data_IF_714611659486
#
_entry.id   IF_714611659486
#
_cell.length_a   1.000
_cell.length_b   1.000
_cell.length_c   1.000
_cell.angle_alpha   90.00
_cell.angle_beta   90.00
_cell.angle_gamma   90.00
#
_symmetry.space_group_name_H-M   'P 1'
#
loop_
_entity.id
_entity.type
_entity.pdbx_description
1 polymer ?
#
# COMPACT_ATOMS: atom_id res chain seq x y z
N UNK A 1 -2.79 18.77 -27.69
CA UNK A 1 -3.35 19.25 -26.61
C UNK A 1 -2.81 17.66 -26.17
N UNK A 2 -1.35 17.61 -24.89
CA UNK A 2 -1.41 16.92 -24.15
C UNK A 2 -2.05 15.97 -23.18
N UNK A 3 -2.87 14.87 -23.32
CA UNK A 3 -3.83 14.70 -22.72
C UNK A 3 -2.61 13.61 -21.38
N UNK A 4 -2.24 13.76 -20.75
CA UNK A 4 -1.61 13.06 -19.52
C UNK A 4 -3.04 11.94 -18.92
N UNK A 5 -2.95 11.03 -18.72
CA UNK A 5 -3.85 9.92 -18.26
C UNK A 5 -3.86 10.31 -16.55
N UNK A 6 -4.62 9.83 -15.86
CA UNK A 6 -4.68 9.95 -14.10
C UNK A 6 -3.53 9.06 -13.71
N UNK A 7 -2.64 9.37 -12.98
CA UNK A 7 -1.65 8.76 -11.67
C UNK A 7 -2.19 8.41 -10.93
N UNK A 8 -2.23 6.81 -10.38
CA UNK A 8 -1.95 6.48 -9.56
C UNK A 8 -1.39 7.05 -8.67
N UNK A 9 -1.23 7.20 -6.92
CA UNK A 9 -0.64 7.27 -5.93
C UNK A 9 -0.54 5.85 -5.23
N UNK A 10 0.27 4.90 -4.72
CA UNK A 10 0.42 3.59 -4.66
C UNK A 10 1.57 4.22 -3.37
N UNK A 11 0.89 4.00 -2.09
CA UNK A 11 1.76 4.42 -1.06
C UNK A 11 2.01 3.37 0.07
N UNK A 12 3.16 2.91 -0.42
CA UNK A 12 4.19 1.62 0.68
C UNK A 12 5.19 2.39 2.23
N UNK A 13 4.96 1.62 2.84
CA UNK A 13 5.71 2.02 4.29
C UNK A 13 6.71 0.72 4.06
N UNK A 14 8.05 1.04 4.94
CA UNK A 14 8.99 0.53 5.40
C UNK A 14 9.38 0.66 7.09
N UNK A 15 9.91 -0.39 7.57
CA UNK A 15 10.52 -0.40 8.91
C UNK A 15 11.77 -1.46 9.11
N UNK A 16 13.14 -0.85 9.53
CA UNK A 16 14.24 -1.14 9.32
C UNK A 16 15.06 -2.58 10.10
N UNK A 17 16.37 -3.35 9.98
CA UNK A 17 16.41 -4.39 10.12
C UNK A 17 17.84 -5.13 8.63
N UNK A 18 18.55 -5.73 9.20
CA UNK A 18 19.75 -6.29 9.10
C UNK A 18 19.96 -7.43 8.13
N UNK A 19 21.42 -7.72 7.31
CA UNK A 19 21.30 -8.92 6.34
C UNK A 19 21.83 -10.23 6.60
N UNK A 20 21.42 -11.65 5.90
CA UNK A 20 21.92 -12.37 5.39
C UNK A 20 21.59 -13.05 3.78
N UNK A 21 22.47 -13.81 3.50
CA UNK A 21 22.39 -14.25 2.07
C UNK A 21 22.10 -15.68 1.65
N UNK A 22 21.84 -16.34 0.48
CA UNK A 22 21.15 -17.16 -0.29
C UNK A 22 20.35 -17.24 -1.28
N UNK A 23 21.34 -18.38 -1.86
CA UNK A 23 20.75 -18.75 -3.20
C UNK A 23 20.23 -19.72 -4.02
N UNK A 24 18.99 -20.18 -4.87
CA UNK A 24 18.48 -20.96 -6.08
C UNK A 24 18.35 -22.13 -5.80
N UNK A 25 17.57 -23.00 -6.72
CA UNK A 25 16.38 -23.02 -8.31
C UNK A 25 15.74 -23.87 -8.41
N UNK A 26 14.27 -23.52 -9.16
CA UNK A 26 13.14 -23.70 -10.67
C UNK A 26 13.24 -25.28 -10.84
N UNK A 27 12.06 -26.08 -11.35
CA UNK A 27 11.30 -26.40 -12.55
C UNK A 27 10.13 -26.56 -12.49
N UNK A 28 9.16 -25.91 -14.11
CA UNK A 28 7.70 -26.49 -14.76
C UNK A 28 6.78 -26.94 -14.18
N UNK A 29 5.86 -25.98 -14.44
CA UNK A 29 4.65 -25.95 -15.27
C UNK A 29 3.15 -26.92 -15.30
N UNK A 30 2.99 -28.05 -14.85
CA UNK A 30 1.98 -28.35 -14.42
C UNK A 30 1.12 -28.67 -12.78
N UNK A 31 2.31 -28.14 -12.20
CA UNK A 31 2.47 -28.13 -10.47
C UNK A 31 2.32 -26.90 -10.24
N UNK A 32 2.25 -25.76 -10.95
CA UNK A 32 2.13 -24.07 -10.41
C UNK A 32 0.59 -23.68 -10.07
N UNK A 33 -0.30 -24.25 -10.13
CA UNK A 33 -1.55 -24.30 -9.45
C UNK A 33 -1.46 -24.54 -8.02
N UNK A 34 -1.02 -25.62 -7.81
CA UNK A 34 -0.97 -26.15 -6.46
C UNK A 34 0.27 -25.44 -5.99
N UNK A 35 1.36 -25.40 -5.99
CA UNK A 35 2.37 -24.53 -6.00
C UNK A 35 1.84 -23.45 -5.52
N UNK A 36 1.39 -22.37 -6.25
CA UNK A 36 0.65 -20.92 -5.87
C UNK A 36 -0.21 -21.19 -4.67
N UNK A 37 -0.88 -21.73 -4.48
CA UNK A 37 -2.06 -22.22 -3.59
C UNK A 37 -1.23 -22.52 -2.10
N UNK A 38 -0.27 -23.26 -2.14
CA UNK A 38 0.72 -24.12 -1.37
C UNK A 38 1.79 -23.03 -0.40
N UNK A 39 1.92 -21.83 -1.36
CA UNK A 39 2.80 -20.40 -0.90
C UNK A 39 1.34 -19.69 -0.05
N UNK A 40 0.64 -19.29 -1.27
CA UNK A 40 -0.33 -18.64 -0.53
C UNK A 40 -0.42 -19.24 0.83
N UNK A 41 -1.22 -20.41 1.43
CA UNK A 41 -1.22 -20.94 2.84
C UNK A 41 -0.23 -21.31 3.56
N UNK A 42 0.99 -20.88 2.86
CA UNK A 42 1.95 -21.02 3.76
C UNK A 42 2.07 -19.67 4.13
N UNK A 43 2.27 -18.37 3.40
CA UNK A 43 2.33 -16.87 3.79
C UNK A 43 0.77 -16.47 4.42
N UNK A 44 0.15 -17.73 4.87
CA UNK A 44 -0.82 -17.03 5.80
C UNK A 44 -0.41 -17.82 7.49
N UNK A 45 1.04 -18.61 7.61
CA UNK A 45 1.34 -18.85 8.75
C UNK A 45 2.14 -18.01 9.49
N UNK A 46 2.18 -17.00 8.15
CA UNK A 46 3.36 -15.60 9.07
C UNK A 46 2.70 -14.66 9.98
N UNK A 47 2.40 -14.64 11.07
CA UNK A 47 1.94 -13.57 12.08
C UNK A 47 3.25 -12.55 12.07
N UNK A 48 2.81 -11.53 11.08
CA UNK A 48 3.93 -10.52 10.63
C UNK A 48 2.70 -8.83 10.78
N UNK A 49 3.48 -7.80 11.34
CA UNK A 49 2.41 -6.90 11.23
C UNK A 49 3.06 -5.70 9.91
N UNK A 50 4.11 -6.01 9.16
CA UNK A 50 4.62 -5.74 7.85
C UNK A 50 5.35 -6.22 6.77
N UNK A 51 5.52 -6.25 6.01
CA UNK A 51 5.88 -6.62 5.07
C UNK A 51 7.84 -6.72 5.40
N UNK A 52 7.86 -6.03 5.83
CA UNK A 52 9.34 -5.67 6.30
C UNK A 52 9.69 -6.64 7.62
N UNK A 53 8.56 -6.59 8.64
CA UNK A 53 8.54 -8.28 9.69
C UNK A 53 8.76 -9.33 8.78
N UNK A 54 7.87 -9.68 7.50
CA UNK A 54 7.93 -10.40 6.82
C UNK A 54 9.40 -11.55 6.29
N UNK A 55 9.84 -10.18 5.58
CA UNK A 55 11.29 -9.94 5.10
C UNK A 55 12.07 -10.85 6.32
N UNK A 56 12.33 -9.81 7.14
CA UNK A 56 13.71 -10.09 8.14
C UNK A 56 13.38 -11.43 9.03
N UNK A 57 12.15 -11.47 9.65
CA UNK A 57 11.83 -13.00 10.59
C UNK A 57 11.64 -14.12 9.71
N UNK A 58 10.90 -13.98 8.30
CA UNK A 58 10.90 -15.47 7.69
C UNK A 58 11.60 -15.68 6.41
N UNK A 59 12.84 -14.73 5.89
CA UNK A 59 13.52 -14.64 5.07
C UNK A 59 12.43 -14.40 3.71
N UNK A 60 11.43 -14.25 3.76
CA UNK A 60 10.80 -14.03 2.56
C UNK A 60 11.12 -12.72 1.44
N UNK A 61 11.74 -12.94 0.72
CA UNK A 61 12.23 -11.94 -0.81
C UNK A 61 11.52 -12.01 -1.98
N UNK A 62 10.30 -12.68 -1.91
CA UNK A 62 9.67 -12.86 -3.24
C UNK A 62 8.07 -11.31 -3.24
N UNK A 63 8.21 -10.56 -4.25
CA UNK A 63 7.03 -9.50 -4.27
C UNK A 63 5.56 -10.34 -4.52
N UNK A 64 4.62 -9.36 -3.80
CA UNK A 64 2.99 -10.63 -4.21
C UNK A 64 2.30 -9.92 -2.93
N UNK A 65 1.21 -10.99 -2.50
CA UNK A 65 0.30 -11.02 -1.59
C UNK A 65 0.85 -11.89 -0.31
N UNK A 66 0.52 -11.04 1.12
CA UNK A 66 0.60 -11.55 2.32
C UNK A 66 -0.18 -11.09 3.11
N UNK A 67 -0.47 -12.11 3.86
CA UNK A 67 -1.72 -11.60 5.05
C UNK A 67 -0.59 -11.43 6.26
N UNK A 68 -1.18 -10.34 6.80
CA UNK A 68 -0.57 -9.03 7.73
C UNK A 68 -1.47 -9.23 9.02
N UNK A 69 -1.36 -9.09 10.05
CA UNK A 69 -2.02 -8.58 11.29
C UNK A 69 -1.81 -7.29 11.86
N UNK A 70 -2.81 -6.51 12.28
CA UNK A 70 -2.73 -5.02 13.18
C UNK A 70 -2.49 -5.49 14.79
N UNK A 71 -1.83 -4.87 15.30
CA UNK A 71 -1.60 -4.41 16.67
C UNK A 71 -2.79 -5.62 17.59
N UNK A 72 -4.01 -4.98 16.93
CA UNK A 72 -5.68 -5.63 18.08
C UNK A 72 -6.21 -7.09 17.03
N UNK A 73 -4.93 -7.62 16.25
CA UNK A 73 -4.88 -8.56 15.25
C UNK A 73 -6.48 -8.90 14.63
N UNK A 74 -6.76 -7.66 13.49
CA UNK A 74 -6.98 -7.56 12.29
C UNK A 74 -6.18 -8.06 11.02
N UNK A 75 -6.75 -9.12 10.72
CA UNK A 75 -6.17 -10.10 9.86
C UNK A 75 -5.97 -9.05 8.21
N UNK A 76 -5.07 -9.01 7.82
CA UNK A 76 -5.75 -8.46 5.98
C UNK A 76 -4.76 -8.58 5.54
N UNK A 77 -5.10 -8.82 3.80
CA UNK A 77 -3.95 -9.40 2.76
C UNK A 77 -3.55 -7.69 1.86
N UNK A 78 -2.65 -7.60 1.64
CA UNK A 78 -1.81 -6.64 0.86
C UNK A 78 -1.07 -6.76 0.02
N UNK A 79 -0.44 -6.40 -0.74
CA UNK A 79 1.39 -6.34 -1.95
C UNK A 79 2.60 -5.93 -1.18
N UNK A 80 3.25 -6.71 -1.06
CA UNK A 80 4.21 -6.47 -0.80
C UNK A 80 5.52 -6.65 -1.78
N UNK A 81 6.21 -5.08 -1.65
CA UNK A 81 7.45 -4.96 -2.47
C UNK A 81 8.59 -5.65 -1.64
N UNK A 82 9.28 -6.69 -2.04
CA UNK A 82 10.48 -7.00 -1.55
C UNK A 82 11.58 -7.19 -2.23
N UNK A 83 11.77 -6.18 -3.03
CA UNK A 83 12.80 -5.72 -3.76
C UNK A 83 13.21 -4.30 -3.50
N UNK A 84 12.73 -3.28 -4.06
CA UNK A 84 13.19 -2.16 -3.72
C UNK A 84 13.94 -1.63 -2.78
N UNK A 85 14.79 -1.10 -2.93
CA UNK A 85 15.82 -0.85 -1.99
C UNK A 85 15.89 -1.66 -0.59
N UNK A 86 16.21 -3.24 -0.99
CA UNK A 86 16.38 -4.55 -0.43
C UNK A 86 15.02 -4.97 0.12
N UNK A 87 13.81 -4.25 0.04
CA UNK A 87 12.35 -4.59 0.14
C UNK A 87 11.80 -4.36 1.71
N UNK A 88 10.54 -4.94 1.66
CA UNK A 88 9.69 -4.55 2.99
C UNK A 88 8.73 -3.92 3.11
N UNK A 89 8.46 -3.31 1.61
CA UNK A 89 7.69 -2.37 1.52
C UNK A 89 6.28 -2.64 1.67
N UNK A 90 5.22 -2.38 2.51
CA UNK A 90 3.70 -2.76 2.90
C UNK A 90 3.00 -1.66 1.98
N UNK A 91 2.40 -1.69 0.98
CA UNK A 91 1.12 -1.00 0.13
C UNK A 91 0.14 -1.25 1.24
N UNK A 92 -0.07 0.34 1.42
CA UNK A 92 -1.08 0.79 2.51
C UNK A 92 -2.07 1.14 2.02
N UNK A 93 -2.19 2.05 0.90
CA UNK A 93 -3.29 2.37 0.23
C UNK A 93 -2.43 3.02 -1.02
N UNK A 94 -4.08 3.33 -1.86
CA UNK A 94 -3.98 3.77 -3.66
C UNK A 94 -4.83 4.86 -3.64
N UNK A 95 -4.58 6.17 -4.44
CA UNK A 95 -5.66 6.85 -4.94
C UNK A 95 -5.68 6.93 -6.10
N UNK A 96 -6.95 6.80 -6.66
CA UNK A 96 -7.21 6.28 -7.91
C UNK A 96 -8.33 7.38 -8.03
N UNK A 97 -8.22 7.97 -9.74
CA UNK A 97 -9.67 8.84 -9.89
C UNK A 97 -10.07 8.01 -10.96
N UNK A 98 -11.50 7.51 -10.64
CA UNK A 98 -12.46 7.21 -11.32
C UNK A 98 -13.13 7.56 -12.73
N UNK A 99 -13.35 8.81 -12.84
CA UNK A 99 -14.17 9.72 -13.36
C UNK A 99 -13.68 11.48 -13.74
N UNK A 100 -12.48 11.92 -13.76
CA UNK A 100 -12.01 13.12 -14.07
C UNK A 100 -13.26 14.51 -14.18
N UNK A 101 -14.33 14.01 -15.22
CA UNK A 101 -15.15 14.84 -15.19
C UNK A 101 -16.47 15.18 -14.25
N UNK A 102 -16.20 14.01 -13.56
CA UNK A 102 -17.04 13.87 -11.96
C UNK A 102 -16.42 15.09 -10.76
N UNK A 103 -17.16 15.86 -10.14
CA UNK A 103 -16.50 16.51 -9.07
C UNK A 103 -16.98 16.42 -7.48
N UNK A 104 -16.18 15.53 -7.13
CA UNK A 104 -16.64 15.20 -5.71
C UNK A 104 -17.63 14.06 -5.50
N UNK A 105 -17.77 13.21 -6.90
CA UNK A 105 -18.87 12.13 -6.82
C UNK A 105 -18.33 11.02 -6.39
N UNK A 106 -19.19 10.26 -6.25
CA UNK A 106 -18.96 8.59 -6.03
C UNK A 106 -17.63 8.26 -6.87
N UNK A 107 -16.91 7.52 -5.68
CA UNK A 107 -15.28 7.49 -5.90
C UNK A 107 -14.47 8.06 -5.50
N UNK A 108 -14.84 9.69 -5.16
CA UNK A 108 -13.82 10.74 -5.09
C UNK A 108 -13.65 10.28 -3.18
N UNK A 109 -12.81 9.43 -2.94
CA UNK A 109 -12.82 9.21 -1.57
C UNK A 109 -11.86 9.88 -0.85
N UNK A 110 -10.95 9.97 -1.40
CA UNK A 110 -9.86 11.04 -1.28
C UNK A 110 -9.81 12.27 -1.03
N UNK A 111 -10.66 12.78 -1.54
CA UNK A 111 -11.40 14.09 -1.24
C UNK A 111 -12.96 14.39 -0.44
N UNK A 112 -13.98 14.10 -1.46
CA UNK A 112 -15.20 14.11 -0.63
C UNK A 112 -16.35 13.40 -1.86
N UNK A 113 -17.45 12.62 -1.67
CA UNK A 113 -18.53 12.11 -2.13
C UNK A 113 -19.37 12.72 -2.43
N UNK A 114 -19.42 13.96 -1.65
CA UNK A 114 -20.62 14.75 -1.27
C UNK A 114 -20.65 15.81 -2.05
N UNK A 115 -20.30 16.30 -2.99
CA UNK A 115 -19.90 17.46 -3.83
C UNK A 115 -19.24 18.30 -3.02
N UNK A 116 -18.75 19.43 -3.61
CA UNK A 116 -18.01 20.73 -3.40
C UNK A 116 -19.06 21.05 -2.43
N UNK A 117 -18.51 20.80 -1.08
CA UNK A 117 -19.71 21.67 0.07
C UNK A 117 -18.74 22.40 1.30
N UNK A 118 -18.85 23.77 1.44
CA UNK A 118 -18.46 24.44 2.57
C UNK A 118 -18.67 23.82 3.83
N UNK A 119 -19.97 23.04 4.16
CA UNK A 119 -20.27 23.00 5.57
C UNK A 119 -19.69 21.29 6.06
N UNK A 120 -18.52 20.61 4.94
CA UNK A 120 -17.85 19.87 4.95
C UNK A 120 -16.49 19.66 4.82
N UNK A 121 -15.75 20.58 5.14
CA UNK A 121 -14.54 21.67 5.00
C UNK A 121 -13.40 20.09 4.93
N UNK A 122 -13.92 19.10 5.63
CA UNK A 122 -12.63 17.87 5.60
C UNK A 122 -12.98 16.55 4.46
N UNK A 123 -14.22 16.80 3.94
CA UNK A 123 -14.57 15.76 3.31
C UNK A 123 -14.96 14.17 3.72
N UNK A 124 -14.63 13.58 3.30
CA UNK A 124 -15.01 12.28 3.88
C UNK A 124 -13.99 12.14 4.90
N UNK A 125 -12.61 12.85 4.96
CA UNK A 125 -11.52 12.17 6.26
C UNK A 125 -11.08 10.93 6.29
N UNK A 126 -10.95 10.30 4.90
CA UNK A 126 -10.22 9.20 4.70
C UNK A 126 -8.76 9.76 5.09
N UNK A 127 -7.92 10.45 5.00
CA UNK A 127 -6.43 11.01 5.01
C UNK A 127 -6.36 10.62 6.67
N UNK A 128 -7.30 11.19 7.65
CA UNK A 128 -6.65 10.45 8.94
C UNK A 128 -8.00 9.67 9.86
N UNK A 129 -8.90 9.38 9.44
CA UNK A 129 -10.01 8.20 10.25
C UNK A 129 -8.87 7.09 10.17
N UNK A 130 -10.19 5.97 10.28
CA UNK A 130 -9.85 4.26 10.43
C UNK A 130 -10.76 3.38 9.33
N UNK A 131 -11.23 4.48 8.43
CA UNK A 131 -12.14 3.58 7.58
C UNK A 131 -11.28 3.11 6.25
N UNK A 132 -11.49 1.59 5.93
CA UNK A 132 -11.03 0.79 4.99
C UNK A 132 -11.75 0.49 3.90
N UNK A 133 -11.14 0.13 2.57
CA UNK A 133 -11.87 -0.04 1.63
C UNK A 133 -10.91 -0.31 0.38
N UNK A 134 -11.65 -0.99 -0.80
CA UNK A 134 -11.01 -1.65 -1.94
C UNK A 134 -10.26 -3.29 -1.50
N UNK A 135 -9.87 -3.63 -2.25
CA UNK A 135 -8.48 -5.00 -2.21
C UNK A 135 -6.87 -4.40 -2.96
N UNK A 136 -6.31 -5.66 -2.45
CA UNK A 136 -4.56 -5.20 -3.16
C UNK A 136 -4.54 -5.19 -4.87
N UNK A 137 -5.27 -6.31 -5.07
CA UNK A 137 -5.26 -6.76 -6.10
C UNK A 137 -6.34 -5.40 -7.39
N UNK A 138 -7.52 -4.71 -6.63
CA UNK A 138 -8.09 -3.97 -7.25
C UNK A 138 -7.38 -2.30 -6.99
N UNK A 139 -6.41 -2.42 -6.65
CA UNK A 139 -5.54 -0.93 -5.67
C UNK A 139 -5.49 -0.01 -7.33
N UNK A 140 -5.28 -0.84 -8.64
CA UNK A 140 -5.11 0.12 -10.11
C UNK A 140 -6.95 0.75 -10.59
N UNK A 141 -7.71 0.15 -9.97
CA UNK A 141 -9.33 0.11 -10.83
C UNK A 141 -10.05 0.73 -9.52
N UNK A 142 -10.13 0.83 -8.84
CA UNK A 142 -10.03 1.62 -7.79
C UNK A 142 -9.74 2.09 -6.08
N UNK A 143 -10.22 3.27 -5.55
CA UNK A 143 -9.61 3.16 -4.40
C UNK A 143 -8.90 2.01 -3.50
N UNK A 144 -7.82 1.88 -2.78
CA UNK A 144 -7.46 0.95 -1.55
C UNK A 144 -7.26 2.05 -0.20
N UNK A 145 -7.30 0.92 0.86
CA UNK A 145 -6.91 1.74 1.66
C UNK A 145 -7.24 0.31 2.95
N UNK A 146 -5.86 -0.18 3.16
CA UNK A 146 -6.31 -0.96 4.43
C UNK A 146 -5.61 -1.06 5.93
N UNK A 147 -6.16 -1.68 6.81
CA UNK A 147 -5.40 -1.33 8.06
C UNK A 147 -4.37 -1.01 8.55
N UNK A 148 -3.20 -1.20 7.41
CA UNK A 148 -1.51 -1.03 7.99
C UNK A 148 -1.59 0.74 8.00
N UNK A 149 -2.04 1.40 6.78
CA UNK A 149 -2.49 2.69 6.77
C UNK A 149 -2.01 3.30 8.02
N UNK A 150 -3.08 2.87 8.92
CA UNK A 150 -2.91 3.51 10.63
C UNK A 150 -1.92 2.99 11.20
N UNK A 151 -1.92 1.43 11.40
CA UNK A 151 -1.50 0.95 12.65
C UNK A 151 0.10 0.66 12.16
N UNK A 152 0.74 0.20 11.24
CA UNK A 152 2.02 0.64 10.82
C UNK A 152 2.62 1.47 11.50
N UNK A 153 3.90 1.07 12.27
CA UNK A 153 4.92 2.41 12.34
C UNK A 153 6.09 1.82 11.69
N UNK A 154 5.88 3.16 10.72
CA UNK A 154 7.23 3.00 9.60
C UNK A 154 7.81 4.41 9.51
N UNK A 155 9.12 4.07 8.51
CA UNK A 155 10.25 5.24 8.99
C UNK A 155 9.87 5.87 7.34
N UNK A 156 9.87 5.04 6.43
CA UNK A 156 9.99 5.99 5.19
C UNK A 156 8.76 5.73 4.87
N UNK A 157 8.44 6.12 3.28
CA UNK A 157 7.34 6.49 1.92
C UNK A 157 7.98 6.01 0.93
N UNK A 158 7.35 4.93 -0.19
CA UNK A 158 7.48 5.23 -1.61
C UNK A 158 6.10 5.13 -2.32
N UNK A 159 6.36 5.78 -3.25
CA UNK A 159 4.75 6.17 -4.37
C UNK A 159 5.38 5.77 -5.01
N UNK A 160 4.51 4.45 -6.07
CA UNK A 160 4.03 4.10 -7.58
C UNK A 160 3.57 4.85 -8.23
N UNK A 161 3.44 4.92 -9.38
CA UNK A 161 2.74 5.73 -10.33
C UNK A 161 2.21 4.45 -11.64
N UNK A 162 1.14 4.35 -11.24
CA UNK A 162 0.71 2.54 -12.39
C UNK A 162 -0.43 2.77 -12.99
N UNK A 163 -0.04 2.64 -14.20
CA UNK A 163 -1.36 2.78 -15.21
C UNK A 163 -2.67 2.24 -14.57
N UNK A 164 -3.89 2.95 -14.73
CA UNK A 164 -5.33 2.33 -14.17
C UNK A 164 -5.43 0.89 -14.63
N UNK A 165 -5.89 0.32 -13.98
CA UNK A 165 -6.37 -1.36 -14.04
C UNK A 165 -5.35 -2.38 -14.84
N UNK A 166 -4.19 -1.91 -15.12
CA UNK A 166 -2.57 -3.10 -14.74
C UNK A 166 -2.81 -3.96 -13.68
N UNK A 167 -2.68 -5.26 -13.74
CA UNK A 167 -2.88 -6.28 -13.12
C UNK A 167 -1.38 -6.41 -12.29
N UNK A 168 -1.59 -6.51 -11.10
CA UNK A 168 -0.82 -6.53 -10.23
C UNK A 168 0.56 -7.14 -10.74
N UNK A 169 0.41 -8.53 -11.20
CA UNK A 169 2.14 -8.84 -11.74
C UNK A 169 3.00 -8.04 -12.52
N UNK A 170 2.01 -7.06 -12.97
CA UNK A 170 2.86 -5.94 -13.69
C UNK A 170 3.31 -4.29 -13.54
N UNK A 171 2.52 -4.72 -12.07
CA UNK A 171 3.32 -3.16 -11.31
C UNK A 171 4.23 -2.91 -11.38
N UNK A 172 5.59 -3.71 -11.33
CA UNK A 172 6.91 -3.98 -10.95
C UNK A 172 7.44 -2.98 -12.69
N UNK A 173 6.97 -3.58 -13.51
CA UNK A 173 6.79 -3.57 -14.97
C UNK A 173 6.26 -1.90 -15.89
N UNK A 174 5.19 -1.67 -15.22
CA UNK A 174 4.19 -1.06 -15.48
C UNK A 174 3.97 0.32 -15.41
N UNK A 175 4.85 0.67 -14.31
CA UNK A 175 4.94 1.46 -13.79
C UNK A 175 5.57 2.58 -14.21
N UNK A 176 5.45 3.74 -13.92
CA UNK A 176 5.83 5.13 -15.02
C UNK A 176 6.91 5.47 -14.04
N UNK A 177 6.52 6.15 -12.64
CA UNK A 177 7.50 6.63 -11.58
C UNK A 177 7.49 5.43 -10.60
N UNK A 178 8.69 5.35 -10.06
CA UNK A 178 8.92 4.72 -8.55
C UNK A 178 9.75 5.44 -7.90
N UNK A 179 9.32 6.12 -6.69
CA UNK A 179 10.28 6.97 -5.78
C UNK A 179 10.08 6.72 -4.22
N UNK A 180 10.87 6.34 -3.53
CA UNK A 180 11.41 6.41 -2.15
C UNK A 180 11.91 7.54 -1.42
N UNK A 181 11.33 7.93 0.08
CA UNK A 181 12.03 8.62 1.11
C UNK A 181 13.33 7.61 1.37
N UNK A 182 14.40 8.14 2.06
CA UNK A 182 15.18 7.51 2.77
C UNK A 182 15.96 8.58 4.23
N UNK A 183 15.54 8.79 4.66
CA UNK A 183 15.50 9.90 5.57
C UNK A 183 14.60 10.01 7.20
N UNK A 184 13.64 8.86 6.93
CA UNK A 184 12.81 8.32 7.95
C UNK A 184 11.97 9.10 8.85
N UNK A 185 11.48 10.33 7.96
CA UNK A 185 10.84 11.09 8.07
C UNK A 185 9.44 11.10 9.00
N UNK A 186 8.64 10.35 8.75
CA UNK A 186 7.56 9.69 9.42
C UNK A 186 7.65 9.21 10.91
N UNK A 187 9.09 8.71 11.19
CA UNK A 187 9.27 8.73 13.05
C UNK A 187 8.83 10.43 13.50
N UNK A 188 9.06 11.22 12.60
CA UNK A 188 8.80 12.43 13.24
C UNK A 188 7.47 12.87 13.37
N UNK A 189 6.56 12.20 12.59
CA UNK A 189 5.19 12.36 12.76
C UNK A 189 4.45 11.34 13.12
N UNK A 190 5.04 10.47 14.12
CA UNK A 190 3.91 9.50 14.75
C UNK A 190 4.12 7.87 14.12
N UNK A 191 5.27 7.83 12.88
CA UNK A 191 5.16 6.40 12.01
C UNK A 191 4.44 5.98 11.22
N UNK A 192 3.96 7.03 10.75
CA UNK A 192 2.57 6.43 9.52
C UNK A 192 1.83 8.28 9.09
N UNK A 193 1.07 7.95 7.98
CA UNK A 193 0.32 8.99 7.25
C UNK A 193 -0.74 9.39 7.92
N UNK A 194 -1.57 8.25 8.14
CA UNK A 194 -2.94 8.32 9.35
C UNK A 194 -2.41 9.83 10.59
N UNK A 195 -1.16 9.32 11.31
CA UNK A 195 -0.68 10.13 12.10
C UNK A 195 -0.08 11.85 11.86
N UNK A 196 0.71 11.34 10.53
CA UNK A 196 1.05 13.24 9.75
C UNK A 196 -0.22 13.75 9.38
N UNK A 197 -1.13 13.69 8.83
CA UNK A 197 -2.81 14.14 8.73
C UNK A 197 -3.43 14.36 10.01
N UNK A 198 -3.30 13.84 11.15
CA UNK A 198 -4.06 14.33 12.25
C UNK A 198 -3.43 14.85 12.84
N UNK A 199 -1.84 15.39 12.74
CA UNK A 199 -1.56 16.21 12.94
C UNK A 199 -1.52 17.54 12.73
N UNK A 200 -1.69 17.53 11.32
CA UNK A 200 -1.85 18.59 10.12
C UNK A 200 -3.43 19.30 10.79
N UNK A 201 -4.05 18.69 11.07
CA UNK A 201 -5.37 18.81 11.38
C UNK A 201 -5.57 19.77 12.71
N UNK A 202 -4.74 19.95 13.85
CA UNK A 202 -4.88 20.35 14.92
C UNK A 202 -4.11 21.50 14.63
N UNK A 203 -3.55 22.10 13.87
CA UNK A 203 -2.89 23.30 14.01
C UNK A 203 -3.63 24.58 13.26
N UNK A 204 -5.14 24.23 12.97
CA UNK A 204 -5.81 24.97 12.22
C UNK A 204 -7.14 25.87 12.80
N UNK A 205 -6.97 25.71 14.19
CA UNK A 205 -7.75 26.96 15.49
C UNK A 205 -6.97 28.07 15.69
#
# INVERSE_FOLDING_TARGET
TSTSPPQLVAVQAVHEGRHAVGVGPSFQSLRTDFNSLERLRNRTRYVARSCKETRDRYNQHEDGLYYLTTASGVVYQTFCDMTTAGGGWTLVASVHENNMYGKCTVGDRWSSEQGNNPNRPDGEGNWANRVTFGTAEGATSDDFKNPGYYDIVAEDMSVWHIPNNSPMEHWNLASILRYHTERRFLTLHGGNLHQLFKVSNTHTE
#
